data_IF_268518943383
#
_entry.id   IF_268518943383
#
_cell.length_a   1.000
_cell.length_b   1.000
_cell.length_c   1.000
_cell.angle_alpha   90.00
_cell.angle_beta   90.00
_cell.angle_gamma   90.00
#
_symmetry.space_group_name_H-M   'P 1'
#
loop_
_entity.id
_entity.type
_entity.pdbx_description
1 polymer ?
#
# COMPACT_ATOMS: atom_id res chain seq x y z
N UNK A 1 12.92 -12.46 11.32
CA UNK A 1 12.59 -11.33 11.17
C UNK A 1 11.29 -11.19 10.09
N UNK A 2 10.03 -10.05 11.22
CA UNK A 2 8.89 -9.85 9.87
C UNK A 2 8.64 -8.64 9.16
N UNK A 3 8.72 -8.82 7.77
CA UNK A 3 8.69 -7.47 7.20
C UNK A 3 7.53 -6.74 7.24
N UNK A 4 6.32 -6.92 7.96
CA UNK A 4 5.17 -6.53 8.37
C UNK A 4 5.78 -5.15 9.30
N UNK A 5 7.06 -5.54 9.92
CA UNK A 5 7.70 -4.71 11.03
C UNK A 5 7.99 -2.80 10.05
N UNK A 6 7.89 -3.57 8.76
CA UNK A 6 7.98 -2.30 7.68
C UNK A 6 7.15 -1.26 7.44
N UNK A 7 5.42 -1.48 7.59
CA UNK A 7 4.40 -1.20 7.65
C UNK A 7 4.04 -0.59 8.84
N UNK A 8 4.31 -1.29 10.23
CA UNK A 8 3.77 -0.86 11.52
C UNK A 8 4.59 1.00 11.66
N UNK A 9 4.04 2.24 11.85
CA UNK A 9 3.90 3.15 12.34
C UNK A 9 5.64 3.22 13.68
N UNK A 10 4.57 2.69 14.60
CA UNK A 10 5.80 2.42 15.80
C UNK A 10 6.87 1.86 15.69
N UNK A 11 7.38 1.49 14.77
CA UNK A 11 8.87 1.09 13.97
C UNK A 11 9.62 2.25 13.67
N UNK A 12 8.61 3.22 13.28
CA UNK A 12 9.51 4.35 13.04
C UNK A 12 9.86 5.28 14.39
N UNK A 13 9.10 4.91 14.94
CA UNK A 13 8.88 5.97 16.58
C UNK A 13 10.36 6.48 17.17
N UNK A 14 10.93 5.04 16.98
CA UNK A 14 12.68 5.48 17.65
C UNK A 14 13.76 5.58 16.55
N UNK A 15 13.21 5.98 15.30
CA UNK A 15 14.10 7.00 13.86
C UNK A 15 13.63 5.74 12.80
N UNK A 16 14.56 5.71 11.58
CA UNK A 16 14.89 4.77 10.64
C UNK A 16 15.57 3.27 10.92
N UNK A 17 14.69 2.48 10.91
CA UNK A 17 15.43 1.31 11.24
C UNK A 17 16.48 0.25 10.05
N UNK A 18 17.34 1.15 9.99
CA UNK A 18 18.41 0.72 9.07
C UNK A 18 18.28 -1.07 9.22
N UNK A 19 18.79 -1.07 10.36
CA UNK A 19 18.89 -2.70 10.19
C UNK A 19 18.13 -3.49 9.08
N UNK A 20 16.95 -3.24 10.06
CA UNK A 20 15.74 -4.25 9.69
C UNK A 20 15.68 -4.04 7.31
N UNK A 21 15.67 -3.06 7.20
CA UNK A 21 16.08 -2.93 5.46
C UNK A 21 17.32 -3.00 5.43
N UNK A 22 18.42 -3.67 6.17
CA UNK A 22 19.57 -4.10 5.59
C UNK A 22 19.62 -5.61 6.02
N UNK A 23 18.70 -5.91 6.19
CA UNK A 23 18.43 -7.40 6.15
C UNK A 23 17.10 -8.10 5.38
N UNK A 24 16.53 -6.77 5.06
CA UNK A 24 15.38 -7.13 3.91
C UNK A 24 15.39 -7.27 2.48
N UNK A 25 16.91 -6.35 2.52
CA UNK A 25 17.54 -6.65 1.21
C UNK A 25 18.43 -7.61 1.15
N UNK A 26 19.06 -8.13 2.07
CA UNK A 26 19.64 -9.37 1.95
C UNK A 26 18.84 -10.72 1.95
N UNK A 27 17.90 -10.93 2.74
CA UNK A 27 17.08 -12.31 2.72
C UNK A 27 15.73 -12.09 1.77
N UNK A 28 15.19 -11.10 1.60
CA UNK A 28 13.59 -11.25 0.83
C UNK A 28 13.48 -9.54 -0.01
N UNK A 29 14.68 -9.10 -1.31
CA UNK A 29 14.21 -7.93 -1.60
C UNK A 29 12.98 -7.60 -1.81
N UNK A 30 12.09 -8.46 -2.57
CA UNK A 30 10.79 -8.17 -3.06
C UNK A 30 9.75 -9.27 -2.39
N UNK A 31 8.83 -8.54 -1.72
CA UNK A 31 7.87 -9.75 -1.23
C UNK A 31 6.88 -9.10 -0.47
N UNK A 32 5.30 -9.99 -0.49
CA UNK A 32 4.40 -9.49 0.05
C UNK A 32 4.26 -9.07 1.88
N UNK A 33 3.72 -7.90 1.82
CA UNK A 33 3.69 -7.64 3.62
C UNK A 33 1.80 -7.64 3.33
N UNK A 34 1.65 -7.86 4.63
CA UNK A 34 0.38 -8.19 4.95
C UNK A 34 -0.14 -6.84 5.61
N UNK A 35 -1.06 -5.89 5.35
CA UNK A 35 -1.50 -4.54 6.18
C UNK A 35 -2.70 -5.06 6.89
N UNK A 36 -2.38 -5.26 8.56
CA UNK A 36 -2.80 -5.69 9.46
C UNK A 36 -3.25 -4.39 10.25
N UNK A 37 -4.54 -4.13 10.71
CA UNK A 37 -5.19 -2.78 11.38
C UNK A 37 -4.33 -1.88 12.06
N UNK A 38 -4.15 -0.71 11.33
CA UNK A 38 -3.41 -0.35 12.50
C UNK A 38 -4.18 0.96 13.55
N UNK A 39 -4.49 1.51 14.34
CA UNK A 39 -5.00 1.98 15.16
C UNK A 39 -6.66 2.74 14.60
N UNK A 40 -6.80 3.74 13.66
CA UNK A 40 -8.18 3.53 13.52
C UNK A 40 -8.32 2.84 11.86
N UNK A 41 -7.69 2.49 11.48
CA UNK A 41 -7.41 2.20 10.16
C UNK A 41 -7.71 0.79 9.86
N UNK A 42 -8.30 -0.28 9.23
CA UNK A 42 -8.88 -1.28 9.17
C UNK A 42 -7.95 -2.16 8.35
N UNK A 43 -7.65 -3.63 8.42
CA UNK A 43 -6.77 -4.15 7.74
C UNK A 43 -7.13 -4.13 6.04
N UNK A 44 -6.34 -4.30 5.55
CA UNK A 44 -5.88 -4.18 3.94
C UNK A 44 -5.85 -5.61 3.07
N UNK A 45 -5.59 -5.83 1.87
CA UNK A 45 -5.36 -6.38 1.28
C UNK A 45 -4.18 -7.02 0.96
N UNK A 46 -3.24 -5.95 1.59
CA UNK A 46 -1.67 -6.52 1.89
C UNK A 46 -1.18 -6.06 0.65
N UNK A 47 0.59 -5.40 0.24
CA UNK A 47 1.10 -4.85 -0.61
C UNK A 47 2.23 -5.62 -0.93
N UNK A 48 2.99 -5.35 -2.01
CA UNK A 48 4.00 -5.60 -2.73
C UNK A 48 5.22 -4.37 -2.12
N UNK A 49 6.27 -4.87 -1.08
CA UNK A 49 7.38 -4.47 -1.20
C UNK A 49 8.48 -4.60 -1.84
N UNK A 50 9.31 -3.96 -2.06
CA UNK A 50 10.55 -3.85 -2.95
C UNK A 50 11.38 -2.84 -2.30
N UNK A 51 12.53 -3.74 -1.87
CA UNK A 51 13.55 -2.38 -0.74
C UNK A 51 15.16 -2.40 -1.74
N UNK A 52 15.33 -3.06 -2.70
CA UNK A 52 16.52 -2.74 -3.47
C UNK A 52 16.44 -1.73 -4.43
N UNK A 53 17.35 -1.24 -4.22
CA UNK A 53 17.59 0.32 -5.29
C UNK A 53 17.23 -0.07 -6.84
N UNK A 54 17.97 -0.99 -7.23
CA UNK A 54 17.81 -1.39 -8.96
C UNK A 54 16.54 -1.84 -8.72
N UNK A 55 15.64 -2.74 -8.05
CA UNK A 55 14.40 -2.79 -8.28
C UNK A 55 13.23 -1.86 -7.92
N UNK A 56 13.60 -0.83 -7.24
CA UNK A 56 12.76 0.44 -7.37
C UNK A 56 13.05 0.98 -8.41
N UNK A 57 14.30 1.72 -8.84
CA UNK A 57 14.43 2.26 -10.19
C UNK A 57 13.78 1.11 -11.27
N UNK A 58 13.88 0.00 -11.50
CA UNK A 58 12.50 -0.51 -12.45
C UNK A 58 11.54 -0.33 -12.31
N UNK A 59 10.98 -0.52 -11.24
CA UNK A 59 9.15 0.01 -10.91
C UNK A 59 9.14 1.44 -11.19
N UNK A 60 9.84 2.43 -10.75
CA UNK A 60 9.58 3.77 -11.33
C UNK A 60 9.72 3.98 -12.81
N UNK A 61 10.48 3.25 -13.68
CA UNK A 61 10.95 3.51 -14.99
C UNK A 61 9.87 2.21 -15.73
N UNK A 62 9.01 1.70 -15.33
CA UNK A 62 8.04 1.08 -16.05
C UNK A 62 7.10 1.58 -15.83
N UNK A 63 6.57 2.75 -15.84
CA UNK A 63 4.76 3.02 -15.92
C UNK A 63 3.86 2.44 -16.52
N UNK A 64 4.23 1.81 -18.02
CA UNK A 64 3.05 0.83 -18.67
C UNK A 64 3.10 0.07 -17.91
N UNK A 65 4.01 -0.86 -16.62
CA UNK A 65 3.67 -2.33 -16.16
C UNK A 65 3.14 -1.27 -14.46
N UNK A 66 3.60 -0.26 -13.95
CA UNK A 66 3.55 0.20 -13.04
C UNK A 66 2.74 1.48 -12.95
N UNK A 67 1.59 1.43 -12.34
CA UNK A 67 0.83 2.97 -12.93
C UNK A 67 0.54 3.65 -11.38
N UNK A 68 1.22 4.83 -11.29
CA UNK A 68 0.79 5.61 -10.32
C UNK A 68 -0.97 6.51 -10.24
N UNK A 69 -1.39 6.22 -11.16
CA UNK A 69 -3.05 7.19 -11.51
C UNK A 69 -4.27 5.79 -10.98
N UNK A 70 -4.29 4.80 -10.71
CA UNK A 70 -4.30 3.59 -10.55
C UNK A 70 -4.21 3.44 -9.06
N UNK A 71 -4.78 3.70 -8.08
CA UNK A 71 -4.73 3.37 -6.46
C UNK A 71 -5.81 2.15 -6.55
N UNK A 72 -5.23 1.65 -5.28
CA UNK A 72 -6.36 0.07 -5.28
C UNK A 72 -7.88 0.98 -5.46
N UNK A 73 -9.21 0.22 -5.64
CA UNK A 73 -10.59 0.44 -6.04
C UNK A 73 -11.27 1.59 -5.14
N UNK A 74 -11.12 2.49 -5.20
CA UNK A 74 -11.53 3.30 -3.93
C UNK A 74 -12.96 2.80 -4.01
N UNK A 75 -12.92 2.77 -2.22
CA UNK A 75 -14.25 1.95 -2.07
C UNK A 75 -15.60 2.89 -2.83
N UNK A 76 -16.40 1.97 -3.17
CA UNK A 76 -17.13 2.76 -4.46
C UNK A 76 -18.37 3.34 -3.63
N UNK A 77 -18.15 5.10 -4.02
CA UNK A 77 -19.17 5.99 -3.72
C UNK A 77 -20.45 5.34 -4.14
N UNK A 78 -20.77 5.27 -2.84
CA UNK A 78 -22.46 4.65 -3.14
C UNK A 78 -23.14 5.93 -4.02
N UNK A 79 -23.64 5.39 -5.15
CA UNK A 79 -23.99 6.31 -5.89
C UNK A 79 -25.31 6.70 -5.18
N UNK A 80 -26.15 7.73 -4.76
CA UNK A 80 -27.00 8.33 -4.30
C UNK A 80 -27.78 8.50 -5.83
N UNK A 81 -29.18 8.03 -5.51
CA UNK A 81 -29.89 8.13 -6.59
C UNK A 81 -30.52 9.32 -7.00
N UNK A 82 -30.23 9.73 -8.08
CA UNK A 82 -30.96 10.94 -8.16
C UNK A 82 -32.61 11.16 -7.30
N UNK A 83 -32.73 11.86 -6.39
CA UNK A 83 -33.94 12.00 -6.28
C UNK A 83 -34.41 13.70 -7.16
N UNK A 84 -35.42 12.76 -7.97
CA UNK A 84 -36.30 14.01 -8.64
C UNK A 84 -37.04 12.93 -9.77
N UNK A 85 -38.07 11.99 -9.65
CA UNK A 85 -39.24 11.68 -10.72
C UNK A 85 -40.26 11.62 -10.22
N UNK A 86 -41.45 12.72 -9.41
CA UNK A 86 -42.56 12.64 -9.54
C UNK A 86 -43.13 14.37 -9.60
N UNK A 87 -43.52 14.63 -10.58
CA UNK A 87 -44.15 15.29 -11.77
C UNK A 87 -43.86 14.88 -13.02
N UNK A 88 -45.37 14.64 -13.70
CA UNK A 88 -46.68 14.65 -13.70
C UNK A 88 -46.88 14.47 -15.07
N UNK A 89 -48.07 13.59 -15.00
CA UNK A 89 -49.02 13.69 -16.46
C UNK A 89 -48.71 14.83 -17.40
#
# INVERSE_FOLDING_TARGET
MNPVEAFLPETYTAGLPYALFRALRATRPVCRIDEPAVGAWAAGPGFWAVFRHADVKHVLRTPEVFSSHLGPPRSATPTRPPIWSSCGR
#
